data_IF_681564850787
#
_entry.id   IF_681564850787
#
_cell.length_a   1.000
_cell.length_b   1.000
_cell.length_c   1.000
_cell.angle_alpha   90.00
_cell.angle_beta   90.00
_cell.angle_gamma   90.00
#
_symmetry.space_group_name_H-M   'P 1'
#
loop_
_entity.id
_entity.type
_entity.pdbx_description
1 polymer ?
#
# COMPACT_ATOMS: atom_id res chain seq x y z
N UNK A 1 -15.30 -7.60 -1.01
CA UNK A 1 -14.07 -8.16 -1.13
C UNK A 1 -12.55 -8.09 -0.34
N UNK A 2 -11.50 -9.75 0.04
CA UNK A 2 -10.64 -8.62 0.80
C UNK A 2 -9.75 -8.10 -0.31
N UNK A 3 -8.83 -7.23 0.34
CA UNK A 3 -7.69 -6.71 -0.96
C UNK A 3 -6.78 -7.62 -1.51
N UNK A 4 -6.66 -9.01 -0.72
CA UNK A 4 -5.35 -9.68 -0.90
C UNK A 4 -6.35 -11.09 -1.96
N UNK A 5 -6.94 -11.29 -2.38
CA UNK A 5 -7.81 -11.62 -3.39
C UNK A 5 -7.75 -11.06 -4.69
N UNK A 6 -7.35 -10.24 -4.81
CA UNK A 6 -6.71 -9.61 -6.22
C UNK A 6 -5.94 -9.18 -6.69
N UNK A 7 -4.82 -8.91 -7.38
CA UNK A 7 -3.59 -8.76 -8.15
C UNK A 7 -3.73 -6.81 -7.44
N UNK A 8 -2.64 -6.49 -7.30
CA UNK A 8 -2.39 -5.20 -6.75
C UNK A 8 -2.84 -4.09 -7.65
N UNK A 9 -2.79 -4.40 -9.39
CA UNK A 9 -3.18 -3.66 -10.15
C UNK A 9 -4.86 -3.24 -10.60
N UNK A 10 -6.00 -4.19 -9.70
CA UNK A 10 -6.75 -4.05 -9.75
C UNK A 10 -7.52 -3.94 -8.33
N UNK A 11 -6.50 -3.23 -7.20
CA UNK A 11 -7.73 -2.75 -5.94
C UNK A 11 -8.23 -1.35 -6.13
N UNK A 12 -9.08 -1.63 -5.76
CA UNK A 12 -10.07 -0.27 -5.53
C UNK A 12 -9.23 0.59 -4.62
N UNK A 13 -9.81 1.79 -4.39
CA UNK A 13 -9.61 2.78 -3.46
C UNK A 13 -9.35 2.00 -1.96
N UNK A 14 -10.58 1.37 -1.66
CA UNK A 14 -11.24 0.47 -0.51
C UNK A 14 -9.84 -0.30 -0.42
N UNK A 15 -9.84 -1.13 -1.23
CA UNK A 15 -8.84 -2.28 -1.01
C UNK A 15 -7.62 -1.88 -0.27
N UNK A 16 -7.02 -0.41 -1.18
CA UNK A 16 -5.98 -0.06 -1.01
C UNK A 16 -5.67 0.47 0.49
N UNK A 17 -6.72 1.04 1.26
CA UNK A 17 -7.27 1.61 2.21
C UNK A 17 -6.85 0.14 3.75
N UNK A 18 -7.54 -1.04 2.84
CA UNK A 18 -7.74 -2.54 3.73
C UNK A 18 -5.98 -2.68 3.91
N UNK A 19 -5.49 -2.82 2.59
CA UNK A 19 -3.94 -3.44 2.43
C UNK A 19 -2.87 -2.26 3.57
N UNK A 20 -3.57 -0.88 3.45
CA UNK A 20 -2.71 -0.43 4.44
C UNK A 20 -3.03 -0.71 5.74
N UNK A 21 -4.57 -0.55 6.17
CA UNK A 21 -4.42 -1.03 7.75
C UNK A 21 -4.05 -2.44 7.84
N UNK A 22 -4.02 -3.52 6.99
CA UNK A 22 -3.16 -4.40 7.47
C UNK A 22 -2.11 -4.49 7.48
N UNK A 23 -0.97 -3.95 6.59
CA UNK A 23 -0.05 -3.26 7.00
C UNK A 23 0.49 -2.99 8.03
N UNK A 24 0.19 -1.96 8.72
CA UNK A 24 0.21 -1.15 9.85
C UNK A 24 -0.04 -2.04 11.32
N UNK A 25 -1.25 -2.86 11.40
CA UNK A 25 -1.62 -4.12 12.18
C UNK A 25 -0.78 -5.29 12.49
N UNK A 26 -0.21 -5.64 10.99
CA UNK A 26 0.76 -7.00 11.10
C UNK A 26 2.24 -6.81 11.22
N UNK A 27 2.65 -4.96 11.39
CA UNK A 27 4.32 -4.98 10.83
C UNK A 27 3.97 -3.89 11.97
N UNK A 28 3.18 -3.32 12.74
CA UNK A 28 3.27 -2.55 14.10
C UNK A 28 3.56 -1.17 13.47
N UNK A 29 3.37 -0.67 12.28
CA UNK A 29 3.84 0.65 11.58
C UNK A 29 2.99 1.30 12.58
N UNK A 30 3.37 2.70 12.50
CA UNK A 30 2.35 3.67 13.33
C UNK A 30 1.71 4.32 12.66
N UNK A 31 0.41 3.84 12.76
CA UNK A 31 -0.87 4.41 11.82
C UNK A 31 -0.78 5.81 11.76
N UNK A 32 -0.16 6.29 13.11
CA UNK A 32 -0.33 7.89 12.64
C UNK A 32 0.72 8.59 11.26
N UNK A 33 1.62 7.48 11.36
CA UNK A 33 2.52 8.40 10.27
C UNK A 33 2.09 7.97 8.76
N UNK A 34 0.83 7.29 8.53
CA UNK A 34 0.77 7.00 7.40
C UNK A 34 -0.63 7.46 7.12
N UNK A 35 -0.39 8.58 6.02
CA UNK A 35 -1.96 9.43 5.97
C UNK A 35 -2.49 8.46 4.64
N UNK A 36 -3.36 8.16 5.04
CA UNK A 36 -4.52 7.44 4.11
C UNK A 36 -5.28 8.46 3.40
N UNK A 37 -5.26 9.43 3.39
CA UNK A 37 -5.59 10.84 2.42
C UNK A 37 -4.57 10.97 0.89
N UNK A 38 -3.25 10.08 1.41
CA UNK A 38 -2.54 10.57 0.39
C UNK A 38 -2.26 9.15 -0.21
N UNK A 39 -3.05 7.96 -0.10
CA UNK A 39 -3.30 7.13 -0.49
C UNK A 39 -4.37 6.73 -0.91
N UNK A 40 -5.18 7.88 -1.47
CA UNK A 40 -6.48 8.00 -1.38
C UNK A 40 -6.62 7.30 -3.68
N UNK A 41 -6.14 6.70 -3.67
CA UNK A 41 -5.64 6.32 -5.31
C UNK A 41 -5.74 4.99 -5.51
N UNK A 42 -6.50 4.41 -6.56
CA UNK A 42 -6.66 3.26 -7.24
C UNK A 42 -5.41 2.23 -7.50
N UNK A 43 -5.34 1.11 -7.33
CA UNK A 43 -4.59 -0.20 -6.88
C UNK A 43 -3.42 0.27 -8.12
N UNK A 44 -3.85 0.37 -9.60
CA UNK A 44 -2.77 0.66 -10.79
C UNK A 44 -2.36 1.61 -10.38
N UNK A 45 -2.87 2.95 -9.75
CA UNK A 45 -2.23 4.58 -9.83
C UNK A 45 -0.86 4.39 -8.53
N UNK A 46 -1.59 3.04 -7.49
CA UNK A 46 -0.66 2.74 -6.30
C UNK A 46 0.37 1.95 -7.15
N UNK A 47 0.47 1.32 -8.20
CA UNK A 47 1.90 0.63 -8.62
C UNK A 47 2.63 1.26 -9.51
N UNK A 48 1.86 2.49 -10.11
CA UNK A 48 2.49 3.36 -10.25
C UNK A 48 3.35 4.03 -9.91
N UNK A 49 3.06 4.27 -8.69
CA UNK A 49 3.83 5.13 -7.71
C UNK A 49 5.58 4.70 -7.66
N UNK A 50 6.55 5.30 -7.78
CA UNK A 50 7.67 5.20 -7.30
C UNK A 50 7.80 5.11 -5.66
N UNK A 51 9.30 4.72 -5.41
CA UNK A 51 10.09 4.48 -4.09
C UNK A 51 9.25 6.24 -3.38
N UNK A 52 9.61 6.59 -4.26
CA UNK A 52 9.60 8.46 -3.76
C UNK A 52 8.67 8.64 -3.38
N UNK A 53 7.70 8.72 -4.38
CA UNK A 53 6.27 9.03 -3.71
C UNK A 53 5.48 8.37 -2.50
N UNK A 54 6.06 7.01 -2.24
CA UNK A 54 5.74 6.68 -1.59
C UNK A 54 6.38 6.89 0.25
N UNK A 55 7.46 7.30 0.03
CA UNK A 55 8.50 8.10 0.86
C UNK A 55 7.84 9.51 1.26
N UNK A 56 6.98 10.44 0.41
CA UNK A 56 6.61 11.59 0.70
C UNK A 56 5.57 11.29 1.30
N UNK A 57 4.85 10.31 0.79
CA UNK A 57 3.63 10.34 1.16
C UNK A 57 3.83 9.57 2.77
N UNK A 58 4.61 8.83 3.11
CA UNK A 58 4.62 8.17 4.61
C UNK A 58 5.81 8.41 5.39
N UNK A 59 6.65 9.07 4.81
CA UNK A 59 8.18 9.38 5.46
C UNK A 59 8.57 7.93 5.03
N UNK A 60 9.65 7.35 6.47
CA UNK A 60 10.29 6.04 6.48
C UNK A 60 9.18 4.73 6.57
N UNK A 61 7.54 5.22 6.97
CA UNK A 61 7.17 3.95 6.59
C UNK A 61 6.94 3.79 5.04
N UNK A 62 7.04 4.95 4.19
CA UNK A 62 6.61 4.79 2.60
C UNK A 62 7.63 3.76 1.98
N UNK A 63 9.22 3.81 2.45
CA UNK A 63 10.12 2.50 2.00
C UNK A 63 9.35 1.59 2.13
N UNK A 64 8.92 0.96 3.27
CA UNK A 64 8.52 -0.18 3.42
C UNK A 64 6.88 -0.50 2.99
N UNK A 65 5.96 0.24 3.01
CA UNK A 65 5.04 -0.12 2.44
C UNK A 65 5.50 -0.25 0.61
N UNK A 66 6.10 0.44 -0.02
CA UNK A 66 6.65 -0.08 -1.18
C UNK A 66 7.31 -0.97 -1.68
N UNK A 67 7.97 -1.58 -0.69
CA UNK A 67 8.98 -3.31 -0.64
C UNK A 67 7.46 -3.94 -0.82
N UNK A 68 6.71 -3.86 0.35
CA UNK A 68 5.72 -4.92 0.56
C UNK A 68 4.85 -4.86 -0.80
N UNK A 69 4.47 -3.63 -1.57
CA UNK A 69 3.57 -3.39 -2.47
C UNK A 69 4.64 -4.66 -3.60
N UNK A 70 5.84 -3.99 -3.60
CA UNK A 70 6.39 -5.16 -4.90
C UNK A 70 6.40 -6.81 -4.29
N UNK A 71 6.81 -7.19 -3.20
CA UNK A 71 6.62 -8.47 -2.68
C UNK A 71 5.27 -8.69 -3.23
N UNK A 72 4.07 -8.36 -2.82
CA UNK A 72 2.94 -9.05 -3.30
C UNK A 72 2.84 -9.23 -4.69
N UNK A 73 3.45 -8.38 -5.58
CA UNK A 73 3.22 -7.93 -6.88
C UNK A 73 4.56 -9.33 -7.81
N UNK A 74 5.38 -9.84 -7.10
CA UNK A 74 6.37 -10.42 -7.54
C UNK A 74 5.68 -11.56 -6.94
N UNK A 75 5.49 -12.23 -5.93
CA UNK A 75 4.75 -13.25 -5.17
C UNK A 75 3.56 -13.27 -5.16
N UNK A 76 2.75 -12.90 -6.38
CA UNK A 76 1.82 -12.81 -6.53
C UNK A 76 0.96 -14.29 -7.43
N UNK A 77 0.92 -14.96 -6.88
CA UNK A 77 0.35 -16.28 -7.15
C UNK A 77 -1.09 -16.35 -7.48
#
# INVERSE_FOLDING_TARGET
SQWSALPPEHWSKHHVCEWLQYSCDSHKLDAACIPFSHFNVSGMELCNMTKEDFTEAAGACGHFLYSLLQEIRTHGK
#
